data_IF_416572433350
#
_entry.id   IF_416572433350
#
_cell.length_a   1.000
_cell.length_b   1.000
_cell.length_c   1.000
_cell.angle_alpha   90.00
_cell.angle_beta   90.00
_cell.angle_gamma   90.00
#
_symmetry.space_group_name_H-M   'P 1'
#
loop_
_entity.id
_entity.type
_entity.pdbx_description
1 polymer ?
#
# COMPACT_ATOMS: atom_id res chain seq x y z
N UNK A 1 -20.41 -54.46 13.24
CA UNK A 1 -19.90 -53.65 11.72
C UNK A 1 -19.49 -52.32 11.91
N UNK A 2 -18.61 -51.65 12.88
CA UNK A 2 -17.75 -50.83 13.09
C UNK A 2 -18.09 -49.53 12.11
N UNK A 3 -18.63 -48.59 12.34
CA UNK A 3 -19.15 -46.90 11.57
C UNK A 3 -17.68 -46.33 11.75
N UNK A 4 -16.88 -46.14 11.03
CA UNK A 4 -15.73 -45.35 10.86
C UNK A 4 -16.23 -43.76 11.32
N UNK A 5 -15.10 -43.14 12.27
CA UNK A 5 -15.57 -41.78 12.87
C UNK A 5 -16.25 -40.43 11.47
N UNK A 6 -16.89 -40.70 11.02
CA UNK A 6 -17.91 -39.26 9.99
C UNK A 6 -17.28 -38.12 10.71
N UNK A 7 -17.32 -37.98 12.21
CA UNK A 7 -16.61 -36.49 12.58
C UNK A 7 -15.67 -36.23 12.14
N UNK A 8 -14.54 -37.09 11.84
CA UNK A 8 -12.98 -36.72 11.68
C UNK A 8 -13.00 -35.96 10.57
N UNK A 9 -14.26 -36.47 9.50
CA UNK A 9 -13.83 -36.27 7.96
C UNK A 9 -14.57 -34.69 7.96
N UNK A 10 -15.18 -34.40 8.74
CA UNK A 10 -16.30 -32.85 8.78
C UNK A 10 -15.17 -31.93 9.17
N UNK A 11 -14.43 -32.35 10.12
CA UNK A 11 -13.34 -31.37 10.84
C UNK A 11 -12.34 -30.83 10.17
N UNK A 12 -11.93 -32.01 9.17
CA UNK A 12 -10.94 -32.30 7.73
C UNK A 12 -11.18 -31.24 6.74
N UNK A 13 -12.59 -31.64 6.22
CA UNK A 13 -13.51 -30.76 5.30
C UNK A 13 -13.70 -29.07 5.65
N UNK A 14 -13.79 -29.30 6.65
CA UNK A 14 -13.85 -27.15 7.52
C UNK A 14 -12.79 -26.81 7.40
N UNK A 15 -11.21 -27.58 7.66
CA UNK A 15 -10.22 -26.68 7.99
C UNK A 15 -9.49 -26.46 6.27
N UNK A 16 -10.34 -27.18 5.76
CA UNK A 16 -9.79 -27.34 4.01
C UNK A 16 -10.54 -26.13 3.55
N UNK A 17 -11.62 -25.74 3.94
CA UNK A 17 -12.10 -25.10 3.66
C UNK A 17 -12.04 -23.30 4.16
N UNK A 18 -11.63 -23.25 5.15
CA UNK A 18 -10.94 -21.99 5.92
C UNK A 18 -9.24 -21.56 5.13
N UNK A 19 -8.83 -22.83 5.31
CA UNK A 19 -7.31 -22.56 4.37
C UNK A 19 -7.99 -21.66 2.81
N UNK A 20 -8.54 -22.36 2.02
CA UNK A 20 -8.98 -21.90 1.35
C UNK A 20 -9.03 -20.72 0.88
N UNK A 21 -10.14 -20.11 1.61
CA UNK A 21 -10.81 -18.84 1.95
C UNK A 21 -9.95 -17.60 1.73
N UNK A 22 -8.04 -17.77 2.22
CA UNK A 22 -7.36 -16.83 2.47
C UNK A 22 -7.27 -16.04 0.88
N UNK A 23 -7.62 -15.23 1.08
CA UNK A 23 -7.88 -14.35 -0.17
C UNK A 23 -6.52 -13.29 -0.01
N UNK A 24 -5.93 -13.53 -0.66
CA UNK A 24 -4.07 -12.96 -1.11
C UNK A 24 -4.95 -11.20 -1.57
N UNK A 25 -4.78 -10.06 -1.11
CA UNK A 25 -5.57 -9.00 -1.80
C UNK A 25 -3.99 -8.43 -2.70
N UNK A 26 -3.71 -8.64 -3.67
CA UNK A 26 -2.63 -8.19 -4.62
C UNK A 26 -3.58 -6.91 -5.19
N UNK A 27 -3.24 -6.02 -4.15
CA UNK A 27 -3.07 -4.72 -5.14
C UNK A 27 -2.13 -4.08 -5.84
N UNK A 28 -1.95 -3.87 -7.03
CA UNK A 28 -1.10 -3.57 -8.16
C UNK A 28 -0.41 -2.07 -7.27
N UNK A 29 0.81 -1.74 -7.15
CA UNK A 29 0.90 -0.53 -6.21
C UNK A 29 0.82 0.63 -7.39
N UNK A 30 0.57 1.53 -6.75
CA UNK A 30 -0.22 2.78 -7.60
C UNK A 30 0.89 3.12 -7.98
N UNK A 31 1.23 3.35 -9.49
CA UNK A 31 2.90 4.48 -10.14
C UNK A 31 2.68 5.36 -9.25
N UNK A 32 4.15 4.96 -9.00
CA UNK A 32 5.18 6.93 -8.21
C UNK A 32 4.37 7.89 -8.44
N UNK A 33 3.79 8.74 -7.54
CA UNK A 33 3.52 10.06 -8.12
C UNK A 33 4.26 10.74 -8.11
N UNK A 34 4.89 11.25 -9.49
CA UNK A 34 6.04 12.13 -10.25
C UNK A 34 5.52 13.31 -10.33
N UNK A 35 6.10 14.40 -9.21
CA UNK A 35 5.77 15.47 -9.30
C UNK A 35 6.70 16.86 -10.11
N UNK A 36 6.02 17.13 -10.62
CA UNK A 36 6.85 18.07 -12.11
C UNK A 36 5.76 19.83 -11.79
N UNK A 37 7.13 20.55 -12.23
CA UNK A 37 6.41 21.89 -12.25
C UNK A 37 7.67 23.08 -11.02
N UNK A 38 7.20 23.97 -10.36
CA UNK A 38 7.46 24.93 -10.12
C UNK A 38 6.55 24.90 -8.81
N UNK A 39 7.14 25.17 -7.90
CA UNK A 39 6.71 24.82 -6.30
C UNK A 39 6.44 26.02 -5.45
N UNK A 40 5.22 26.66 -5.22
CA UNK A 40 5.36 27.80 -4.72
C UNK A 40 4.64 27.63 -3.25
N UNK A 41 4.96 28.19 -2.12
CA UNK A 41 4.44 28.18 -0.76
C UNK A 41 4.40 30.07 -0.57
N UNK A 42 3.10 30.08 -0.29
CA UNK A 42 2.25 31.02 -0.25
C UNK A 42 2.27 32.08 -1.55
N UNK A 43 2.42 31.34 -2.67
CA UNK A 43 2.61 32.35 -3.96
C UNK A 43 4.10 32.57 -4.40
N UNK A 44 5.13 32.31 -3.35
CA UNK A 44 6.44 32.45 -3.90
C UNK A 44 6.88 31.24 -3.65
N UNK A 45 8.35 31.08 -4.87
CA UNK A 45 9.08 30.23 -4.88
C UNK A 45 9.42 29.81 -3.99
N UNK A 46 9.05 28.64 -3.79
CA UNK A 46 9.59 27.53 -2.62
C UNK A 46 11.19 27.40 -2.46
N UNK A 47 11.98 27.97 -1.54
CA UNK A 47 13.42 28.39 -0.95
C UNK A 47 14.16 26.75 -1.84
N UNK A 48 15.25 26.89 -2.22
CA UNK A 48 16.44 26.20 -3.12
C UNK A 48 16.82 25.60 -1.75
N UNK A 49 16.85 24.26 -2.22
CA UNK A 49 17.35 23.39 -0.75
C UNK A 49 16.43 22.72 0.75
N UNK A 50 14.96 23.27 0.53
CA UNK A 50 13.96 23.15 1.23
C UNK A 50 13.77 21.30 1.20
N UNK A 51 13.53 20.70 2.23
CA UNK A 51 12.72 19.47 1.47
C UNK A 51 11.28 19.11 1.73
N UNK A 52 10.36 19.05 0.64
CA UNK A 52 9.27 19.37 0.92
C UNK A 52 8.80 17.57 1.01
N UNK A 53 7.82 17.53 1.80
CA UNK A 53 7.65 15.96 1.63
C UNK A 53 5.73 16.12 1.20
N UNK A 54 5.40 14.94 0.57
CA UNK A 54 3.80 14.66 0.33
C UNK A 54 3.29 13.53 1.21
N UNK A 55 1.95 14.08 1.50
CA UNK A 55 0.93 13.33 2.10
C UNK A 55 0.02 12.86 1.37
N UNK A 56 0.15 11.85 0.89
CA UNK A 56 -1.56 11.32 0.43
C UNK A 56 -1.99 10.60 1.75
N UNK A 57 -3.48 10.74 2.43
CA UNK A 57 -4.57 10.33 2.91
C UNK A 57 -3.23 10.48 4.25
N UNK A 58 -2.71 10.91 4.63
CA UNK A 58 -1.82 11.31 5.68
C UNK A 58 -0.70 10.24 5.85
N UNK A 59 -0.38 9.24 5.04
CA UNK A 59 0.75 8.88 4.35
C UNK A 59 1.58 9.42 3.82
N UNK A 60 2.73 9.53 4.14
CA UNK A 60 4.11 10.07 2.97
C UNK A 60 4.54 9.08 2.71
N UNK A 61 4.05 9.59 1.26
CA UNK A 61 4.37 8.63 -0.57
C UNK A 61 5.46 9.76 -1.22
N UNK A 62 5.98 10.44 -0.64
CA UNK A 62 7.81 10.81 -1.15
C UNK A 62 8.11 12.10 -0.74
N UNK A 63 9.38 12.38 -0.74
CA UNK A 63 9.68 13.92 -0.07
C UNK A 63 11.09 14.28 -1.96
N UNK A 64 11.39 15.27 -1.93
CA UNK A 64 12.09 15.81 -2.76
C UNK A 64 12.45 17.17 -2.38
N UNK A 65 13.72 17.30 -3.08
CA UNK A 65 14.45 18.44 -2.87
C UNK A 65 14.23 19.54 -4.02
N UNK A 66 13.94 21.09 -3.55
CA UNK A 66 13.76 21.74 -4.25
C UNK A 66 15.16 22.41 -4.54
N UNK A 67 15.61 22.08 -5.88
CA UNK A 67 17.07 22.29 -6.67
C UNK A 67 16.74 23.51 -7.50
N UNK A 68 17.63 24.23 -7.55
CA UNK A 68 17.90 25.18 -8.73
C UNK A 68 18.21 25.20 -9.56
N UNK A 69 17.34 24.82 -11.00
CA UNK A 69 17.77 24.44 -12.36
C UNK A 69 18.59 25.62 -12.63
N UNK A 70 20.33 25.43 -12.55
CA UNK A 70 21.08 25.98 -13.55
C UNK A 70 21.29 25.65 -15.14
#
# INVERSE_FOLDING_TARGET
MAMKPFWGYLVAITFLVVALSASFSYGIPLTANEFYGNWTINGSDAPVGVTLSVLANGVACGSFIVQNRH
#
